data_IF_465006729967
#
_entry.id   IF_465006729967
#
_cell.length_a   1.000
_cell.length_b   1.000
_cell.length_c   1.000
_cell.angle_alpha   90.00
_cell.angle_beta   90.00
_cell.angle_gamma   90.00
#
_symmetry.space_group_name_H-M   'P 1'
#
loop_
_entity.id
_entity.type
_entity.pdbx_description
1 polymer ?
#
# COMPACT_ATOMS: atom_id res chain seq x y z
N UNK A 1 -26.77 -33.73 63.01
CA UNK A 1 -26.69 -32.28 63.74
C UNK A 1 -26.07 -31.61 63.19
N UNK A 2 -27.37 -30.17 62.67
CA UNK A 2 -27.20 -28.94 63.89
C UNK A 2 -25.72 -28.47 63.31
N UNK A 3 -25.60 -26.99 63.34
CA UNK A 3 -26.51 -25.92 62.73
C UNK A 3 -26.83 -25.36 61.47
N UNK A 4 -27.20 -24.41 60.47
CA UNK A 4 -28.02 -23.27 60.62
C UNK A 4 -27.80 -22.05 61.55
N UNK A 5 -27.47 -20.53 61.04
CA UNK A 5 -28.27 -20.36 59.77
C UNK A 5 -26.95 -19.35 59.43
N UNK A 6 -27.85 -17.43 59.47
CA UNK A 6 -28.69 -16.81 59.01
C UNK A 6 -28.86 -15.23 58.70
N UNK A 7 -29.22 -15.52 57.43
CA UNK A 7 -30.40 -14.25 56.42
C UNK A 7 -29.09 -12.91 56.39
N UNK A 8 -29.59 -12.39 55.27
CA UNK A 8 -29.91 -10.36 54.98
C UNK A 8 -29.26 -10.08 54.14
N UNK A 9 -29.41 -10.10 52.51
CA UNK A 9 -31.26 -9.67 52.17
C UNK A 9 -31.64 -8.03 52.04
N UNK A 10 -32.24 -8.35 50.95
CA UNK A 10 -33.30 -6.57 50.07
C UNK A 10 -32.89 -4.72 50.90
N UNK A 11 -32.42 -4.46 49.51
CA UNK A 11 -32.84 -3.42 48.86
C UNK A 11 -32.90 -3.32 48.05
N UNK A 12 -33.83 -1.93 47.39
CA UNK A 12 -34.35 -2.29 46.29
C UNK A 12 -34.52 -0.93 45.35
N UNK A 13 -34.63 -0.82 43.81
CA UNK A 13 -35.07 0.48 43.25
C UNK A 13 -35.09 1.64 43.47
N UNK A 14 -34.31 2.61 42.88
CA UNK A 14 -34.77 4.02 41.86
C UNK A 14 -34.08 4.10 40.77
N UNK A 15 -34.28 4.79 39.64
CA UNK A 15 -33.95 4.93 38.25
C UNK A 15 -34.39 6.67 38.10
N UNK A 16 -33.17 7.46 37.70
CA UNK A 16 -32.93 8.21 36.47
C UNK A 16 -31.91 9.11 36.46
N UNK A 17 -31.84 9.24 34.78
CA UNK A 17 -30.62 10.19 34.75
C UNK A 17 -29.16 10.71 35.22
N UNK A 18 -28.18 10.28 34.10
CA UNK A 18 -27.36 11.48 33.51
C UNK A 18 -27.46 10.93 32.08
N UNK A 19 -26.99 11.73 30.91
CA UNK A 19 -26.55 11.03 30.05
C UNK A 19 -25.31 12.78 29.09
N UNK A 20 -24.66 12.08 28.61
CA UNK A 20 -23.37 12.67 27.53
C UNK A 20 -23.01 14.38 28.07
N UNK A 21 -21.57 13.66 28.58
CA UNK A 21 -20.79 14.96 28.74
C UNK A 21 -19.09 14.73 28.23
N UNK A 22 -18.84 13.57 28.62
CA UNK A 22 -17.39 13.36 28.81
C UNK A 22 -16.96 13.51 27.22
N UNK A 23 -17.01 13.14 25.91
CA UNK A 23 -16.87 13.33 24.74
C UNK A 23 -16.28 14.88 24.22
N UNK A 24 -16.56 15.83 24.50
CA UNK A 24 -16.79 17.38 24.02
C UNK A 24 -15.26 17.62 24.69
N UNK A 25 -14.96 17.58 26.02
CA UNK A 25 -13.77 17.67 26.56
C UNK A 25 -12.26 17.12 25.53
N UNK A 26 -12.35 15.86 25.93
CA UNK A 26 -11.55 15.32 24.69
C UNK A 26 -11.39 15.72 23.41
N UNK A 27 -12.21 16.24 22.37
CA UNK A 27 -12.05 17.04 21.16
C UNK A 27 -11.60 18.55 21.40
N UNK A 28 -12.04 19.30 22.42
CA UNK A 28 -11.25 20.78 22.78
C UNK A 28 -9.37 20.12 22.83
N UNK A 29 -9.29 19.43 23.90
CA UNK A 29 -7.69 18.80 23.80
C UNK A 29 -7.19 19.02 22.38
N UNK A 30 -7.57 17.85 21.47
CA UNK A 30 -6.97 17.39 20.40
C UNK A 30 -6.53 18.62 19.32
N UNK A 31 -7.47 19.48 19.66
CA UNK A 31 -7.95 21.06 18.80
C UNK A 31 -6.88 21.89 19.39
N UNK A 32 -6.41 21.96 20.66
CA UNK A 32 -5.53 22.49 20.83
C UNK A 32 -4.30 22.80 20.94
N UNK A 33 -3.67 20.97 20.44
CA UNK A 33 -2.38 20.78 20.28
C UNK A 33 -1.51 20.97 18.86
N UNK A 34 -2.74 20.90 18.00
CA UNK A 34 -2.88 21.70 16.60
C UNK A 34 -1.98 22.29 16.35
N UNK A 35 -2.68 24.07 17.24
CA UNK A 35 -3.15 25.10 16.82
C UNK A 35 -1.41 25.80 17.05
N UNK A 36 -0.42 24.91 17.49
CA UNK A 36 1.00 25.68 17.76
C UNK A 36 1.73 25.23 17.77
N UNK A 37 2.13 25.27 16.02
CA UNK A 37 3.02 25.13 14.87
C UNK A 37 3.31 26.00 13.80
N UNK A 38 2.85 26.76 13.34
CA UNK A 38 2.46 27.54 11.57
C UNK A 38 2.56 29.29 12.32
N UNK A 39 3.99 29.48 12.43
CA UNK A 39 3.99 31.08 12.88
C UNK A 39 5.27 31.33 12.35
N UNK A 40 5.52 31.46 10.61
CA UNK A 40 6.10 32.65 9.76
C UNK A 40 5.61 32.66 8.97
N UNK A 41 5.58 34.24 8.69
CA UNK A 41 4.96 35.00 7.88
C UNK A 41 6.09 36.00 7.85
N UNK A 42 5.57 37.57 6.96
CA UNK A 42 5.33 37.18 5.25
C UNK A 42 6.54 38.18 4.65
N UNK A 43 5.70 38.62 3.27
CA UNK A 43 5.55 40.21 2.75
C UNK A 43 5.39 40.40 1.73
N UNK A 44 5.08 41.65 0.93
CA UNK A 44 4.64 42.15 -0.19
C UNK A 44 3.63 41.71 -0.76
N UNK A 45 2.44 41.92 -0.33
CA UNK A 45 1.52 43.39 -0.98
C UNK A 45 1.54 43.56 -2.11
N UNK A 46 0.08 43.69 -2.78
CA UNK A 46 -1.01 44.75 -3.28
C UNK A 46 -0.26 45.64 -4.05
N UNK A 47 -0.62 44.79 -5.28
CA UNK A 47 -0.86 46.67 -6.42
C UNK A 47 -2.67 46.24 -7.20
N UNK A 48 -3.28 47.15 -7.74
CA UNK A 48 -4.35 46.94 -8.55
C UNK A 48 -5.50 46.20 -8.50
N UNK A 49 -6.25 45.86 -7.51
CA UNK A 49 -7.98 46.16 -7.83
C UNK A 49 -7.76 47.96 -8.29
N UNK A 50 -8.21 47.45 -9.80
CA UNK A 50 -8.57 48.48 -10.19
C UNK A 50 -8.79 48.33 -12.02
N UNK A 51 -9.74 47.23 -12.49
CA UNK A 51 -10.57 47.38 -13.77
C UNK A 51 -11.97 46.75 -13.65
N UNK A 52 -12.81 48.10 -13.75
CA UNK A 52 -14.28 47.25 -13.67
C UNK A 52 -14.53 46.39 -14.45
N UNK A 53 -15.66 45.49 -14.50
CA UNK A 53 -17.16 45.33 -15.14
C UNK A 53 -16.73 45.63 -16.92
N UNK A 54 -17.07 44.34 -17.50
CA UNK A 54 -17.76 44.82 -18.78
C UNK A 54 -17.96 43.18 -19.05
N UNK A 55 -19.96 43.53 -19.61
CA UNK A 55 -20.13 42.22 -20.67
C UNK A 55 -19.67 41.24 -19.45
N UNK A 56 -20.34 40.35 -19.01
CA UNK A 56 -21.93 39.86 -18.98
C UNK A 56 -22.44 39.20 -20.12
N UNK A 57 -22.97 37.82 -19.96
CA UNK A 57 -24.12 37.18 -20.55
C UNK A 57 -23.70 37.14 -22.03
N UNK A 58 -23.43 35.41 -22.34
CA UNK A 58 -24.46 34.89 -23.07
C UNK A 58 -24.21 33.51 -22.55
N UNK A 59 -25.46 32.41 -22.37
CA UNK A 59 -25.45 30.98 -21.87
C UNK A 59 -26.31 30.48 -22.83
N UNK A 60 -26.74 29.42 -23.80
CA UNK A 60 -26.54 27.75 -22.98
C UNK A 60 -26.10 26.82 -23.35
N UNK A 61 -26.08 25.96 -22.63
CA UNK A 61 -26.26 24.04 -22.37
C UNK A 61 -25.95 23.91 -24.12
N UNK A 62 -25.38 23.02 -24.60
CA UNK A 62 -25.78 21.67 -24.72
C UNK A 62 -24.79 20.51 -23.94
N UNK A 63 -25.00 18.73 -24.16
CA UNK A 63 -24.52 17.99 -24.07
C UNK A 63 -23.84 17.23 -25.18
N UNK A 64 -22.99 15.90 -25.04
CA UNK A 64 -21.81 15.20 -25.64
C UNK A 64 -23.22 14.12 -26.16
N UNK A 65 -22.47 13.38 -27.23
CA UNK A 65 -21.03 12.51 -27.43
C UNK A 65 -20.68 12.61 -28.81
N UNK A 66 -19.05 11.83 -28.88
CA UNK A 66 -18.96 10.76 -29.76
C UNK A 66 -17.87 11.42 -31.20
N UNK A 67 -16.67 10.98 -31.19
CA UNK A 67 -16.01 10.45 -32.61
C UNK A 67 -16.36 11.12 -33.65
N UNK A 68 -15.26 11.16 -34.19
CA UNK A 68 -14.90 11.77 -35.55
C UNK A 68 -12.83 12.28 -35.72
N UNK A 69 -12.41 10.97 -37.12
CA UNK A 69 -11.04 11.92 -37.44
C UNK A 69 -10.70 11.92 -38.76
N UNK A 70 -9.78 12.57 -38.78
CA UNK A 70 -8.90 12.58 -40.17
C UNK A 70 -8.94 13.89 -41.13
N UNK A 71 -8.23 14.19 -41.35
CA UNK A 71 -7.41 14.99 -43.14
C UNK A 71 -8.15 16.44 -43.57
N UNK A 72 -7.49 17.37 -43.79
CA UNK A 72 -7.39 17.97 -44.89
C UNK A 72 -7.90 18.41 -45.83
N UNK A 73 -7.86 19.63 -46.45
CA UNK A 73 -7.37 19.81 -47.61
C UNK A 73 -7.84 21.69 -47.55
N UNK A 74 -6.45 22.09 -48.60
CA UNK A 74 -5.96 23.01 -49.32
C UNK A 74 -6.26 23.52 -50.40
N UNK A 75 -7.08 25.03 -50.10
CA UNK A 75 -6.88 25.75 -51.50
C UNK A 75 -6.97 27.27 -51.17
N UNK A 76 -6.03 28.06 -51.39
CA UNK A 76 -6.15 29.73 -51.81
C UNK A 76 -7.05 29.80 -52.97
N UNK A 77 -7.73 31.34 -52.73
CA UNK A 77 -7.95 31.87 -53.60
C UNK A 77 -7.84 33.51 -53.42
N UNK A 78 -6.64 33.89 -54.71
CA UNK A 78 -6.69 35.29 -54.45
C UNK A 78 -6.78 36.11 -56.10
N UNK A 79 -7.92 36.24 -56.71
CA UNK A 79 -8.49 37.47 -57.44
C UNK A 79 -8.94 38.67 -56.98
N UNK A 80 -8.24 39.56 -57.53
CA UNK A 80 -7.26 39.81 -58.45
C UNK A 80 -7.83 41.57 -59.07
N UNK A 81 -6.77 42.00 -59.73
CA UNK A 81 -6.41 42.83 -60.91
C UNK A 81 -7.50 44.40 -60.15
N UNK A 82 -7.40 45.88 -60.90
CA UNK A 82 -6.45 46.08 -60.95
C UNK A 82 -6.68 48.30 -61.58
N UNK A 83 -5.74 48.89 -60.93
CA UNK A 83 -6.42 50.47 -60.80
C UNK A 83 -4.92 51.13 -61.46
N UNK A 84 -5.19 51.91 -62.54
CA UNK A 84 -3.95 52.70 -62.94
C UNK A 84 -3.58 53.91 -62.05
N UNK A 85 -2.47 54.23 -62.20
CA UNK A 85 -1.71 55.44 -62.31
C UNK A 85 -2.27 56.53 -61.36
N UNK A 86 -1.34 57.44 -60.05
CA UNK A 86 -1.18 58.53 -59.99
C UNK A 86 -1.89 59.50 -59.66
N UNK A 87 -2.21 59.20 -58.13
CA UNK A 87 -2.35 59.83 -57.20
C UNK A 87 -2.44 58.97 -56.09
N UNK A 88 -2.60 59.89 -54.70
CA UNK A 88 -2.52 59.40 -53.11
C UNK A 88 -1.18 58.28 -53.22
N UNK A 89 -0.13 59.16 -52.61
CA UNK A 89 0.91 58.68 -52.15
C UNK A 89 0.98 57.90 -50.72
N UNK A 90 -0.62 58.37 -50.10
CA UNK A 90 -0.53 57.09 -48.96
C UNK A 90 -1.43 55.96 -49.04
N UNK A 91 -2.05 55.70 -50.11
CA UNK A 91 -2.87 53.84 -50.63
C UNK A 91 -1.62 53.13 -50.88
N UNK A 92 -0.63 53.02 -51.24
CA UNK A 92 0.52 52.41 -50.93
C UNK A 92 1.06 51.94 -49.57
N UNK A 93 1.38 53.27 -49.44
CA UNK A 93 1.91 53.07 -47.49
C UNK A 93 0.66 52.44 -46.57
N UNK A 94 -0.45 52.57 -46.75
CA UNK A 94 -1.60 52.40 -45.81
C UNK A 94 -1.22 50.30 -45.80
N UNK A 95 -1.15 50.17 -47.26
CA UNK A 95 -1.03 48.13 -47.27
C UNK A 95 -0.04 47.85 -47.08
N UNK A 96 1.41 48.65 -47.20
CA UNK A 96 2.73 48.27 -46.52
C UNK A 96 2.72 48.07 -44.95
N UNK A 97 2.07 49.29 -44.56
CA UNK A 97 1.93 49.08 -42.76
C UNK A 97 0.71 48.16 -42.13
N UNK A 98 -0.17 47.84 -42.78
CA UNK A 98 -1.21 46.43 -42.50
C UNK A 98 -0.54 45.46 -43.13
N UNK A 99 0.11 45.32 -43.86
CA UNK A 99 1.37 44.44 -43.92
C UNK A 99 2.00 43.69 -43.12
N UNK A 100 2.98 45.17 -42.61
CA UNK A 100 3.94 44.94 -41.76
C UNK A 100 3.08 44.29 -40.18
N UNK A 101 2.38 45.07 -39.95
CA UNK A 101 1.55 44.96 -38.41
C UNK A 101 0.91 43.63 -38.74
N UNK A 102 0.55 42.68 -39.47
CA UNK A 102 0.17 41.28 -39.92
C UNK A 102 1.57 40.77 -39.67
N UNK A 103 2.50 41.31 -40.36
CA UNK A 103 3.87 40.32 -39.89
C UNK A 103 3.88 39.94 -38.37
N UNK A 104 3.89 41.13 -37.93
CA UNK A 104 4.35 41.49 -36.57
C UNK A 104 3.75 41.05 -35.62
N UNK A 105 2.17 40.85 -35.39
CA UNK A 105 1.25 40.01 -35.21
C UNK A 105 1.39 38.51 -35.02
N UNK A 106 1.64 38.31 -36.03
CA UNK A 106 2.02 36.60 -36.74
C UNK A 106 3.74 36.14 -35.85
N UNK A 107 4.17 36.91 -36.30
CA UNK A 107 5.78 36.78 -35.32
C UNK A 107 5.38 36.91 -33.71
N UNK A 108 4.64 37.48 -33.22
CA UNK A 108 4.26 37.81 -31.58
C UNK A 108 3.83 36.30 -31.43
N UNK A 109 2.30 35.52 -32.25
CA UNK A 109 1.96 34.98 -31.83
C UNK A 109 3.01 33.78 -32.09
N UNK A 110 3.33 33.16 -33.50
CA UNK A 110 4.61 32.37 -33.35
C UNK A 110 5.93 32.37 -31.78
N UNK A 111 6.02 33.52 -31.52
CA UNK A 111 6.84 33.76 -30.28
C UNK A 111 5.99 33.30 -29.17
N UNK A 112 5.14 33.60 -28.96
CA UNK A 112 3.95 33.57 -27.51
C UNK A 112 3.92 31.52 -27.76
N UNK A 113 3.93 30.84 -28.51
CA UNK A 113 3.70 29.85 -28.60
C UNK A 113 5.55 28.69 -28.64
N UNK A 114 6.28 29.41 -28.51
CA UNK A 114 7.32 28.74 -28.31
C UNK A 114 8.15 28.34 -28.91
N UNK A 115 7.98 28.46 -30.24
CA UNK A 115 8.42 27.45 -31.51
C UNK A 115 9.39 27.76 -32.13
N UNK A 116 10.03 28.49 -32.29
CA UNK A 116 11.48 29.25 -32.86
C UNK A 116 12.19 29.78 -31.96
N UNK A 117 13.87 29.02 -32.32
CA UNK A 117 14.91 30.12 -31.21
C UNK A 117 15.47 30.77 -31.86
N UNK A 118 15.74 31.93 -31.66
CA UNK A 118 16.62 32.99 -31.78
C UNK A 118 17.81 33.11 -30.83
N UNK A 119 18.89 32.92 -31.74
CA UNK A 119 20.42 32.75 -30.75
C UNK A 119 20.77 34.10 -30.43
N UNK A 120 20.31 35.07 -29.62
CA UNK A 120 21.44 36.23 -29.03
C UNK A 120 22.50 35.45 -28.71
N UNK A 121 23.36 36.45 -29.46
CA UNK A 121 24.78 35.85 -29.57
C UNK A 121 25.21 36.96 -28.25
N UNK A 122 26.27 36.13 -27.28
CA UNK A 122 26.61 36.37 -25.78
C UNK A 122 27.63 35.38 -26.05
N UNK A 123 28.71 35.20 -26.55
CA UNK A 123 30.35 34.61 -25.81
C UNK A 123 29.74 32.57 -26.02
N UNK A 124 29.63 32.01 -26.95
CA UNK A 124 29.45 30.45 -26.75
C UNK A 124 31.09 29.87 -26.53
N UNK A 125 31.04 29.14 -25.24
CA UNK A 125 32.05 28.51 -24.99
C UNK A 125 31.34 27.25 -25.03
N UNK A 126 32.15 26.22 -25.51
CA UNK A 126 31.15 25.17 -26.23
C UNK A 126 30.71 23.91 -25.11
N UNK A 127 29.58 23.30 -25.16
CA UNK A 127 29.02 22.37 -24.68
C UNK A 127 28.84 22.02 -22.95
N UNK A 128 28.25 22.43 -22.86
CA UNK A 128 27.02 22.21 -21.51
C UNK A 128 26.08 21.36 -21.96
N UNK A 129 26.21 20.36 -22.41
CA UNK A 129 24.94 19.32 -22.89
C UNK A 129 23.73 19.63 -21.92
N UNK A 130 22.56 19.47 -22.55
CA UNK A 130 21.39 19.50 -21.40
C UNK A 130 21.53 18.37 -20.31
N UNK A 131 22.33 18.48 -19.27
CA UNK A 131 22.19 17.83 -18.11
C UNK A 131 20.87 17.91 -17.84
N UNK A 132 20.74 16.13 -18.71
CA UNK A 132 19.70 14.99 -18.00
C UNK A 132 19.97 14.39 -16.82
N UNK A 133 19.60 15.23 -15.88
CA UNK A 133 20.48 14.70 -14.26
C UNK A 133 19.23 13.88 -13.74
N UNK A 134 18.87 12.71 -14.54
CA UNK A 134 18.89 11.14 -14.00
C UNK A 134 19.54 11.36 -12.94
N UNK A 135 18.97 11.14 -11.61
CA UNK A 135 19.58 11.54 -10.34
C UNK A 135 20.51 10.36 -10.77
N UNK A 136 21.77 10.11 -10.25
CA UNK A 136 23.02 9.39 -10.63
C UNK A 136 22.90 8.16 -9.23
N UNK A 137 21.64 6.86 -9.76
CA UNK A 137 21.53 6.14 -8.51
C UNK A 137 22.45 5.29 -8.68
N UNK A 138 23.63 5.15 -7.62
CA UNK A 138 25.05 4.29 -7.32
C UNK A 138 23.88 2.82 -6.38
N UNK A 139 23.77 2.34 -7.16
CA UNK A 139 23.19 0.33 -6.27
C UNK A 139 24.94 0.17 -5.91
N UNK A 140 24.67 -0.80 -4.96
CA UNK A 140 25.63 -1.33 -4.19
C UNK A 140 25.26 -2.73 -3.26
N UNK A 141 25.83 -4.06 -3.91
CA UNK A 141 24.98 -5.33 -3.33
C UNK A 141 26.12 -5.86 -2.62
N UNK A 142 25.92 -7.05 -2.00
CA UNK A 142 26.76 -7.56 -1.13
C UNK A 142 25.76 -8.74 -0.07
N UNK A 143 26.40 -9.94 -0.83
CA UNK A 143 26.13 -11.32 -0.41
C UNK A 143 26.88 -11.98 0.98
N UNK A 144 26.08 -12.28 1.91
CA UNK A 144 26.75 -12.70 3.53
C UNK A 144 25.99 -14.30 3.69
N UNK A 145 27.02 -15.05 3.91
CA UNK A 145 26.53 -16.52 4.32
C UNK A 145 26.75 -16.72 5.80
N UNK A 146 25.98 -17.37 6.60
CA UNK A 146 26.30 -17.54 7.70
C UNK A 146 25.63 -19.43 8.09
N UNK A 147 26.14 -19.99 9.25
CA UNK A 147 25.87 -21.49 9.36
C UNK A 147 25.52 -21.24 10.39
N UNK A 148 23.87 -21.69 11.80
CA UNK A 148 23.57 -21.17 13.19
C UNK A 148 23.33 -22.92 13.43
N UNK A 149 23.58 -23.11 14.52
CA UNK A 149 23.24 -24.07 14.94
C UNK A 149 21.45 -24.41 15.09
N UNK A 150 21.33 -25.61 14.72
CA UNK A 150 19.51 -25.73 14.95
C UNK A 150 19.18 -25.79 17.06
N UNK A 151 18.40 -24.54 17.09
CA UNK A 151 17.78 -24.11 18.06
C UNK A 151 16.38 -24.68 17.98
N UNK A 152 15.16 -25.14 18.74
CA UNK A 152 13.66 -25.47 18.52
C UNK A 152 13.14 -24.31 17.90
N UNK A 153 13.83 -22.95 18.23
CA UNK A 153 12.97 -21.33 17.64
C UNK A 153 13.90 -21.07 16.72
N UNK A 154 13.52 -20.11 16.14
CA UNK A 154 13.99 -19.17 15.35
C UNK A 154 13.40 -17.80 15.65
N UNK A 155 14.03 -16.54 15.74
CA UNK A 155 13.55 -15.22 15.90
C UNK A 155 14.46 -14.46 14.84
N UNK A 156 13.24 -13.98 14.02
CA UNK A 156 13.97 -12.82 12.85
C UNK A 156 13.35 -11.79 12.53
N UNK A 157 14.28 -10.30 12.99
CA UNK A 157 14.33 -8.84 13.06
C UNK A 157 15.01 -8.49 12.05
N UNK A 158 14.66 -7.68 11.18
CA UNK A 158 14.93 -7.18 9.52
C UNK A 158 14.26 -5.70 9.47
N UNK A 159 14.65 -4.50 9.92
CA UNK A 159 13.96 -3.45 9.61
C UNK A 159 13.23 -2.85 8.02
N UNK A 160 14.16 -3.19 6.95
CA UNK A 160 13.89 -2.97 5.73
C UNK A 160 14.26 -4.49 4.42
N UNK A 161 13.43 -5.38 3.94
CA UNK A 161 13.93 -6.89 3.23
C UNK A 161 12.73 -7.41 3.11
N UNK A 162 12.88 -8.30 2.43
CA UNK A 162 12.19 -9.66 2.23
C UNK A 162 12.51 -10.90 3.62
N UNK A 163 11.87 -11.32 3.89
CA UNK A 163 12.53 -12.64 4.37
C UNK A 163 11.83 -13.25 3.67
N UNK A 164 12.51 -14.74 3.26
CA UNK A 164 12.23 -16.06 2.69
C UNK A 164 12.78 -16.88 4.04
N UNK A 165 11.94 -17.75 3.91
CA UNK A 165 11.87 -18.99 4.91
C UNK A 165 11.71 -20.16 4.29
N UNK A 166 12.22 -21.03 4.19
CA UNK A 166 12.23 -22.57 3.76
C UNK A 166 12.63 -23.59 4.31
N UNK A 167 11.18 -24.29 5.03
CA UNK A 167 11.46 -25.71 5.66
C UNK A 167 12.32 -26.58 4.75
N UNK A 168 13.03 -27.55 5.26
CA UNK A 168 13.76 -28.53 4.82
C UNK A 168 14.65 -29.46 5.46
N UNK A 169 14.88 -30.72 4.93
CA UNK A 169 16.16 -31.74 5.64
C UNK A 169 17.25 -31.45 5.47
N UNK A 170 17.52 -30.75 6.46
CA UNK A 170 19.14 -29.81 6.65
C UNK A 170 19.27 -30.07 8.46
N UNK A 171 20.51 -30.12 8.75
CA UNK A 171 20.99 -30.50 10.04
C UNK A 171 21.31 -28.52 10.61
N UNK A 172 21.39 -28.15 10.01
CA UNK A 172 21.91 -26.73 10.32
C UNK A 172 21.28 -25.52 9.41
N UNK A 173 21.13 -24.47 10.16
CA UNK A 173 20.25 -23.16 9.43
C UNK A 173 21.17 -22.57 8.81
N UNK A 174 21.13 -21.98 7.61
CA UNK A 174 21.53 -21.60 6.28
C UNK A 174 20.90 -20.33 6.43
N UNK A 175 22.00 -18.98 6.42
CA UNK A 175 21.37 -17.58 6.10
C UNK A 175 22.41 -16.73 5.23
N UNK A 176 21.47 -16.80 4.08
CA UNK A 176 21.92 -16.54 3.02
C UNK A 176 21.46 -14.81 2.99
N UNK A 177 22.30 -13.60 3.54
CA UNK A 177 21.86 -11.70 3.50
C UNK A 177 22.58 -11.57 1.99
N UNK A 178 21.21 -10.81 1.23
CA UNK A 178 21.54 -10.21 0.02
C UNK A 178 21.32 -8.54 0.70
N UNK A 179 22.09 -7.59 1.15
CA UNK A 179 22.10 -6.26 1.17
C UNK A 179 22.01 -5.57 -0.72
N UNK A 180 21.11 -4.58 -0.27
CA UNK A 180 20.86 -3.86 -1.45
C UNK A 180 21.08 -2.60 -0.96
N UNK A 181 21.68 -1.58 -1.85
CA UNK A 181 21.51 -0.06 -1.03
C UNK A 181 21.41 0.94 -2.81
N UNK A 182 20.90 2.36 -2.27
CA UNK A 182 20.99 3.51 -3.52
C UNK A 182 21.42 4.85 -2.66
N UNK A 183 22.42 5.40 -4.00
CA UNK A 183 22.95 6.79 -3.25
C UNK A 183 23.10 7.13 -4.28
N UNK A 184 23.27 8.80 -4.11
CA UNK A 184 23.76 9.69 -4.72
C UNK A 184 25.21 9.34 -5.49
N UNK A 185 25.97 9.07 -4.71
CA UNK A 185 27.25 8.48 -5.11
C UNK A 185 28.08 7.46 -4.93
N UNK A 186 28.46 7.25 -5.83
CA UNK A 186 28.90 5.50 -5.46
C UNK A 186 29.69 5.19 -4.06
N UNK A 187 30.73 5.87 -3.49
CA UNK A 187 31.43 5.92 -2.55
C UNK A 187 30.30 6.02 -1.18
N UNK A 188 29.19 6.75 -1.27
CA UNK A 188 28.31 6.64 -0.34
C UNK A 188 27.25 5.17 -0.09
N UNK A 189 26.83 4.97 -1.46
CA UNK A 189 26.11 3.29 -1.96
C UNK A 189 27.23 2.15 -0.91
N UNK A 190 28.64 2.48 -1.09
CA UNK A 190 29.38 1.60 -0.91
C UNK A 190 29.77 1.72 0.84
N UNK A 191 29.52 3.18 1.42
CA UNK A 191 29.22 2.89 3.13
C UNK A 191 28.28 2.37 3.30
N UNK A 192 26.77 2.42 3.10
CA UNK A 192 25.58 2.05 3.33
C UNK A 192 25.79 0.29 3.08
N UNK A 193 26.59 0.20 2.20
CA UNK A 193 26.60 -1.52 2.32
C UNK A 193 27.58 -2.21 3.26
N UNK A 194 28.79 -1.20 3.52
CA UNK A 194 29.65 -1.41 5.38
C UNK A 194 29.13 -1.32 5.78
N UNK A 195 28.15 -0.53 6.38
CA UNK A 195 27.29 -0.23 7.43
C UNK A 195 26.19 -1.21 7.67
N UNK A 196 25.81 -2.07 6.83
CA UNK A 196 24.61 -3.28 7.21
C UNK A 196 25.41 -4.64 7.98
N UNK A 197 24.85 -4.93 8.74
CA UNK A 197 25.45 -5.95 9.86
C UNK A 197 24.73 -7.27 10.06
N UNK A 198 24.54 -8.07 10.31
CA UNK A 198 23.80 -8.99 10.93
C UNK A 198 24.19 -9.57 12.38
N UNK A 199 23.74 -9.17 13.20
CA UNK A 199 23.41 -9.57 14.65
C UNK A 199 23.72 -10.94 14.94
N UNK A 200 23.93 -11.96 15.53
CA UNK A 200 23.38 -13.59 15.70
C UNK A 200 23.67 -13.63 17.08
N UNK A 201 22.73 -13.63 18.03
CA UNK A 201 22.60 -13.94 19.72
C UNK A 201 22.09 -15.70 19.60
N UNK A 202 22.91 -16.23 20.06
CA UNK A 202 22.60 -17.62 20.70
C UNK A 202 22.34 -17.93 21.70
N UNK A 203 21.07 -18.40 22.16
CA UNK A 203 20.78 -19.30 23.54
C UNK A 203 20.80 -20.20 23.73
N UNK A 204 20.36 -20.79 24.62
CA UNK A 204 20.12 -22.35 25.04
C UNK A 204 18.74 -22.75 24.13
N UNK A 205 17.90 -22.15 23.86
CA UNK A 205 16.67 -22.29 23.46
C UNK A 205 16.16 -21.62 22.31
N UNK A 206 16.39 -20.11 21.61
CA UNK A 206 16.25 -19.53 20.70
C UNK A 206 17.56 -18.98 19.81
N UNK A 207 17.35 -19.13 19.00
CA UNK A 207 18.60 -18.11 18.18
C UNK A 207 18.05 -17.24 17.68
N UNK A 208 18.65 -15.78 17.58
CA UNK A 208 17.90 -14.72 17.40
C UNK A 208 18.99 -13.60 16.65
N UNK A 209 18.50 -13.87 14.83
CA UNK A 209 19.25 -12.64 13.93
C UNK A 209 18.40 -11.36 13.65
N UNK A 210 19.42 -10.56 14.20
CA UNK A 210 18.68 -9.24 14.35
C UNK A 210 19.77 -8.38 13.08
N UNK A 211 18.89 -7.72 12.20
CA UNK A 211 19.58 -6.74 11.01
C UNK A 211 19.78 -5.27 11.21
N UNK A 212 21.00 -4.95 12.00
CA UNK A 212 21.32 -3.31 12.17
C UNK A 212 21.20 -3.11 10.57
N UNK A 213 20.81 -1.76 10.71
CA UNK A 213 20.83 -0.96 9.72
C UNK A 213 21.24 0.49 10.19
N UNK A 214 22.25 0.85 9.04
CA UNK A 214 22.97 2.55 9.36
C UNK A 214 22.04 3.52 8.66
N UNK A 215 21.96 4.91 9.47
CA UNK A 215 21.31 6.19 9.30
C UNK A 215 21.87 6.16 8.12
N UNK A 216 20.44 6.05 7.11
CA UNK A 216 20.12 7.34 5.88
C UNK A 216 19.76 8.24 5.41
N UNK A 217 20.11 9.00 4.54
CA UNK A 217 19.21 10.23 4.42
C UNK A 217 18.19 10.44 3.53
N UNK A 218 17.97 11.64 3.07
CA UNK A 218 16.91 11.65 2.16
C UNK A 218 17.13 11.34 0.65
N UNK A 219 16.57 10.14 0.18
CA UNK A 219 16.75 9.94 -1.29
C UNK A 219 18.13 8.72 -1.16
N UNK A 220 18.12 8.09 0.17
CA UNK A 220 19.03 6.86 0.21
C UNK A 220 17.99 5.85 0.41
N UNK A 221 18.21 4.78 -0.01
CA UNK A 221 17.70 3.38 -0.20
C UNK A 221 18.69 1.88 0.69
N UNK A 222 18.25 1.10 1.63
CA UNK A 222 18.75 0.07 2.17
C UNK A 222 17.99 -0.81 2.33
N UNK A 223 18.15 -1.70 1.90
CA UNK A 223 17.11 -2.74 2.14
C UNK A 223 18.42 -4.22 2.17
N UNK A 224 17.64 -5.42 3.23
CA UNK A 224 18.55 -6.44 3.42
C UNK A 224 17.49 -8.12 3.16
N UNK A 225 17.56 -8.43 2.39
CA UNK A 225 16.49 -10.01 2.19
C UNK A 225 17.45 -10.90 2.39
N UNK A 226 16.93 -11.81 3.53
CA UNK A 226 17.13 -12.97 4.01
C UNK A 226 16.56 -14.03 3.85
N UNK A 227 17.28 -15.12 2.73
CA UNK A 227 16.95 -16.42 2.43
C UNK A 227 17.18 -17.58 3.39
N UNK A 228 16.51 -17.71 4.10
CA UNK A 228 16.87 -18.68 5.38
C UNK A 228 16.77 -20.17 5.09
N UNK A 229 17.38 -20.85 5.00
CA UNK A 229 16.71 -22.96 5.09
C UNK A 229 16.70 -23.27 6.76
N UNK A 230 15.82 -23.91 6.78
CA UNK A 230 15.72 -24.17 8.69
C UNK A 230 15.04 -25.59 8.73
N UNK A 231 15.46 -26.15 9.31
CA UNK A 231 15.09 -27.98 9.47
C UNK A 231 13.41 -27.44 9.83
N UNK A 232 12.80 -28.54 9.26
CA UNK A 232 11.08 -28.48 9.00
C UNK A 232 10.32 -28.49 10.14
N UNK A 233 11.15 -28.68 11.35
CA UNK A 233 10.27 -28.54 12.92
C UNK A 233 10.86 -27.66 13.45
N UNK A 234 11.74 -26.63 13.07
CA UNK A 234 11.92 -24.96 13.67
C UNK A 234 10.78 -24.11 13.70
N UNK A 235 10.47 -23.76 14.91
CA UNK A 235 9.10 -22.77 15.37
C UNK A 235 10.02 -21.30 14.85
N UNK A 236 9.57 -20.11 14.33
CA UNK A 236 9.42 -19.00 14.23
C UNK A 236 9.31 -18.18 14.79
N UNK A 237 9.57 -16.99 14.65
CA UNK A 237 9.17 -15.39 15.18
C UNK A 237 9.70 -14.83 13.88
N UNK A 238 8.76 -14.24 12.93
CA UNK A 238 9.61 -13.44 12.48
C UNK A 238 8.98 -12.52 12.54
N UNK A 239 9.74 -11.33 12.00
CA UNK A 239 9.34 -9.26 12.19
C UNK A 239 9.78 -8.26 11.33
N UNK A 240 9.10 -7.49 10.66
CA UNK A 240 9.84 -6.69 10.11
C UNK A 240 8.39 -5.46 9.86
N UNK A 241 9.39 -4.22 9.67
CA UNK A 241 8.57 -3.06 9.63
C UNK A 241 8.20 -2.63 8.09
N UNK A 242 9.20 -3.34 7.00
CA UNK A 242 8.99 -3.21 5.21
C UNK A 242 9.33 -4.39 4.77
N UNK A 243 8.30 -5.04 4.13
CA UNK A 243 9.12 -6.32 3.07
C UNK A 243 8.47 -7.15 3.15
N UNK A 244 8.22 -8.38 2.17
CA UNK A 244 7.61 -9.20 1.95
C UNK A 244 8.15 -10.33 2.66
N UNK A 245 7.34 -11.11 3.69
CA UNK A 245 7.74 -12.42 4.51
C UNK A 245 7.03 -13.41 3.88
N UNK A 246 7.58 -14.81 3.81
CA UNK A 246 7.71 -15.59 2.60
C UNK A 246 7.83 -17.03 3.29
N UNK A 247 6.78 -17.98 3.76
CA UNK A 247 7.77 -19.04 4.48
C UNK A 247 6.99 -20.02 4.00
N UNK A 248 8.02 -21.32 3.87
CA UNK A 248 7.58 -22.59 2.78
C UNK A 248 7.10 -23.57 3.88
N UNK A 249 7.17 -24.73 3.42
CA UNK A 249 7.31 -26.34 3.77
C UNK A 249 7.80 -26.10 5.18
N UNK A 250 7.26 -25.87 6.23
CA UNK A 250 8.22 -25.69 7.33
C UNK A 250 6.62 -26.45 8.63
N UNK A 251 6.77 -27.12 9.19
CA UNK A 251 5.62 -27.29 10.25
C UNK A 251 6.20 -27.03 11.87
N UNK A 252 5.14 -26.56 12.74
CA UNK A 252 5.69 -26.32 14.31
C UNK A 252 4.71 -25.14 14.33
N UNK A 253 5.20 -24.25 15.50
CA UNK A 253 4.32 -22.73 15.33
C UNK A 253 4.78 -21.72 14.60
N UNK A 254 4.60 -20.68 14.04
CA UNK A 254 4.61 -19.46 13.63
C UNK A 254 4.25 -18.14 13.92
N UNK A 255 5.03 -17.01 14.38
CA UNK A 255 4.64 -15.88 14.16
C UNK A 255 5.04 -15.23 12.80
N UNK A 256 4.12 -14.29 12.88
CA UNK A 256 4.76 -13.42 11.58
C UNK A 256 4.24 -12.16 11.77
N UNK A 257 4.86 -10.78 12.23
CA UNK A 257 4.77 -9.42 12.69
C UNK A 257 5.11 -8.46 11.68
N UNK A 258 4.10 -8.01 10.32
CA UNK A 258 5.01 -6.77 10.08
C UNK A 258 4.07 -5.53 9.85
N UNK A 259 4.85 -4.16 9.39
CA UNK A 259 3.66 -3.20 9.43
C UNK A 259 3.38 -2.44 7.83
N UNK A 260 4.07 -3.24 6.91
CA UNK A 260 4.38 -2.59 5.37
C UNK A 260 4.66 -3.58 4.48
N UNK A 261 3.86 -4.87 4.10
CA UNK A 261 4.50 -5.73 4.00
C UNK A 261 3.21 -6.75 3.47
N UNK A 262 3.27 -8.14 2.26
CA UNK A 262 2.71 -9.16 2.27
C UNK A 262 3.00 -10.03 2.87
N UNK A 263 2.46 -10.96 3.81
CA UNK A 263 2.47 -12.35 4.36
C UNK A 263 2.09 -13.21 3.68
N UNK A 264 3.22 -14.46 2.94
CA UNK A 264 3.07 -15.73 1.78
C UNK A 264 3.29 -16.59 2.81
N UNK A 265 1.83 -17.74 3.06
CA UNK A 265 2.64 -18.94 3.79
C UNK A 265 2.13 -19.91 2.76
N UNK A 266 3.31 -21.04 2.66
CA UNK A 266 2.50 -22.17 1.69
C UNK A 266 3.18 -23.13 2.13
N UNK A 267 2.47 -24.80 1.99
CA UNK A 267 2.38 -26.12 2.62
C UNK A 267 3.07 -25.85 3.87
N UNK A 268 2.51 -24.97 4.90
CA UNK A 268 2.45 -24.89 6.49
C UNK A 268 1.74 -25.89 7.39
N UNK A 269 2.22 -26.11 8.35
CA UNK A 269 1.70 -27.65 9.01
C UNK A 269 1.18 -26.32 10.28
N UNK A 270 1.05 -26.69 11.52
CA UNK A 270 0.81 -26.80 12.56
C UNK A 270 -0.19 -24.98 13.06
N UNK A 271 0.40 -24.81 14.24
CA UNK A 271 0.03 -22.96 14.55
C UNK A 271 0.34 -22.35 14.38
N UNK A 272 -0.29 -20.87 13.60
CA UNK A 272 0.13 -19.60 13.05
C UNK A 272 -0.63 -18.47 13.75
N UNK A 273 0.38 -17.29 13.87
CA UNK A 273 -0.32 -15.83 14.23
C UNK A 273 0.32 -15.27 13.03
N UNK A 274 -0.40 -14.04 12.47
CA UNK A 274 -0.16 -13.60 11.28
C UNK A 274 -0.47 -12.37 11.32
N UNK A 275 -0.08 -11.56 11.61
CA UNK A 275 -0.11 -9.86 11.52
C UNK A 275 0.34 -8.67 10.67
N UNK A 276 -0.30 -8.03 9.67
CA UNK A 276 0.30 -7.11 9.61
C UNK A 276 -0.91 -5.67 9.34
N UNK A 277 0.00 -4.61 9.26
CA UNK A 277 -0.66 -3.17 9.81
C UNK A 277 -1.25 -2.81 7.83
N UNK A 278 0.11 -3.04 6.93
CA UNK A 278 -0.44 -2.39 5.10
C UNK A 278 -0.46 -3.29 4.55
N UNK A 279 -0.73 -4.88 4.17
CA UNK A 279 -0.72 -5.58 3.40
C UNK A 279 -1.24 -6.81 3.27
N UNK A 280 -1.23 -8.20 2.35
CA UNK A 280 -2.05 -8.44 2.13
C UNK A 280 -1.85 -9.72 2.74
N UNK A 281 -2.24 -11.18 3.77
CA UNK A 281 -2.15 -12.39 3.63
C UNK A 281 -2.57 -13.37 2.96
N UNK A 282 -2.18 -14.15 2.61
CA UNK A 282 -2.17 -15.12 1.09
C UNK A 282 -1.21 -16.43 1.89
N UNK A 283 -2.46 -17.21 2.01
CA UNK A 283 -2.24 -18.70 2.88
C UNK A 283 -2.30 -20.34 1.61
N UNK A 284 -2.09 -20.35 1.46
CA UNK A 284 -1.73 -21.70 0.28
C UNK A 284 -1.27 -23.40 0.66
N UNK A 285 -2.06 -24.09 0.30
CA UNK A 285 -1.88 -25.72 0.19
C UNK A 285 -1.30 -25.62 1.62
N UNK A 286 -1.94 -25.28 2.58
CA UNK A 286 -1.67 -25.26 4.93
C UNK A 286 -2.53 -26.18 5.32
N UNK A 287 -2.03 -26.43 6.73
CA UNK A 287 -3.15 -27.33 6.88
C UNK A 287 -2.81 -27.11 8.42
N UNK A 288 -3.57 -26.32 9.58
CA UNK A 288 -3.59 -26.13 10.71
C UNK A 288 -3.88 -26.84 11.91
N UNK A 289 -3.66 -26.97 12.66
CA UNK A 289 -4.29 -28.11 13.52
C UNK A 289 -5.07 -27.37 14.98
N UNK A 290 -4.36 -26.95 15.49
CA UNK A 290 -5.15 -25.94 17.15
C UNK A 290 -5.62 -24.51 16.88
N UNK A 291 -4.94 -23.48 16.27
CA UNK A 291 -5.30 -22.07 16.00
C UNK A 291 -4.48 -21.42 14.94
N UNK A 292 -5.42 -20.55 14.03
CA UNK A 292 -4.86 -20.14 13.18
C UNK A 292 -5.26 -18.56 13.83
N UNK A 293 -4.59 -17.52 13.66
CA UNK A 293 -4.65 -16.31 13.80
C UNK A 293 -4.52 -15.17 12.63
N UNK A 294 -5.16 -14.50 11.90
CA UNK A 294 -5.06 -13.83 10.44
C UNK A 294 -5.75 -12.42 10.75
N UNK A 295 -4.79 -11.08 10.63
CA UNK A 295 -5.53 -10.15 10.68
C UNK A 295 -4.29 -8.75 10.15
N UNK A 296 -5.29 -8.13 8.84
CA UNK A 296 -4.78 -7.26 8.20
C UNK A 296 -5.50 -5.89 8.40
N UNK A 297 -4.95 -4.96 9.14
CA UNK A 297 -5.51 -3.48 9.28
C UNK A 297 -6.26 -2.93 7.53
N UNK A 298 -5.02 -2.89 7.05
CA UNK A 298 -5.62 -2.49 5.36
C UNK A 298 -4.48 -3.66 4.49
N UNK A 299 -5.59 -4.07 3.55
CA UNK A 299 -5.41 -5.64 2.84
C UNK A 299 -6.15 -6.35 2.88
N UNK A 300 -6.09 -7.67 1.94
CA UNK A 300 -6.75 -8.59 1.31
C UNK A 300 -6.46 -9.92 1.91
N UNK A 301 -7.67 -10.62 2.70
CA UNK A 301 -6.71 -11.98 3.05
C UNK A 301 -7.41 -13.27 2.28
N UNK A 302 -6.97 -13.66 1.87
CA UNK A 302 -6.96 -14.86 0.68
C UNK A 302 -6.09 -16.42 1.55
N UNK A 303 -6.83 -17.28 2.10
CA UNK A 303 -7.00 -18.66 2.58
C UNK A 303 -7.64 -19.59 2.16
N UNK A 304 -6.71 -20.15 1.48
CA UNK A 304 -6.62 -21.98 0.55
C UNK A 304 -5.63 -22.87 1.55
N UNK A 305 -6.23 -23.24 2.79
CA UNK A 305 -6.12 -24.25 3.87
C UNK A 305 -6.84 -24.84 4.47
N UNK A 306 -6.88 -26.35 4.95
CA UNK A 306 -7.53 -27.01 5.90
C UNK A 306 -7.24 -26.40 7.26
N UNK A 307 -8.44 -25.61 7.78
CA UNK A 307 -7.84 -24.81 9.05
C UNK A 307 -8.05 -25.21 10.45
N UNK A 308 -7.87 -24.72 11.47
CA UNK A 308 -7.90 -25.06 12.60
C UNK A 308 -9.08 -25.42 13.77
N UNK A 309 -8.77 -25.63 14.24
CA UNK A 309 -9.73 -25.78 15.48
C UNK A 309 -10.47 -24.91 16.27
N UNK A 310 -9.95 -23.48 16.36
CA UNK A 310 -10.04 -22.18 16.37
C UNK A 310 -9.47 -21.66 15.65
N UNK A 311 -10.28 -20.43 14.73
CA UNK A 311 -9.82 -19.58 13.27
C UNK A 311 -10.29 -17.95 14.19
N UNK A 312 -9.60 -17.02 13.45
CA UNK A 312 -9.34 -15.80 14.32
C UNK A 312 -9.00 -14.93 13.02
N UNK A 313 -9.88 -14.18 12.24
CA UNK A 313 -9.66 -13.98 11.06
C UNK A 313 -10.09 -12.29 10.94
N UNK A 314 -9.40 -11.45 10.99
CA UNK A 314 -9.87 -9.87 10.96
C UNK A 314 -9.09 -8.81 9.87
N UNK A 315 -9.91 -8.13 9.04
CA UNK A 315 -9.54 -6.95 8.63
C UNK A 315 -10.64 -5.55 8.65
N UNK A 316 -9.97 -4.90 8.49
CA UNK A 316 -10.25 -3.08 8.82
C UNK A 316 -10.98 -3.08 7.51
N UNK A 317 -9.99 -2.58 6.49
CA UNK A 317 -10.38 -2.72 4.87
C UNK A 317 -9.58 -3.75 3.86
N UNK A 318 -10.78 -4.54 2.90
CA UNK A 318 -10.04 -5.91 2.54
C UNK A 318 -11.10 -6.61 2.29
N UNK A 319 -10.58 -7.15 1.01
CA UNK A 319 -11.72 -8.30 1.02
C UNK A 319 -11.19 -9.82 1.77
N UNK A 320 -11.98 -10.46 2.53
CA UNK A 320 -11.20 -12.27 2.97
C UNK A 320 -11.99 -13.17 1.91
N UNK A 321 -10.99 -13.75 1.17
CA UNK A 321 -11.46 -15.18 0.06
C UNK A 321 -11.54 -16.25 1.13
N UNK A 322 -11.85 -17.48 1.79
CA UNK A 322 -11.90 -18.78 2.19
C UNK A 322 -11.84 -20.02 0.94
N UNK A 323 -11.41 -20.02 0.77
CA UNK A 323 -11.08 -21.63 0.07
C UNK A 323 -10.77 -22.62 0.95
N UNK A 324 -11.88 -23.52 1.17
CA UNK A 324 -12.14 -24.83 1.89
C UNK A 324 -11.93 -25.65 1.69
N UNK A 325 -11.56 -26.95 2.03
CA UNK A 325 -12.06 -28.51 2.06
C UNK A 325 -13.69 -28.64 1.66
N UNK A 326 -14.51 -29.10 0.44
CA UNK A 326 -15.39 -29.92 0.72
C UNK A 326 -15.90 -31.00 1.79
N UNK A 327 -15.32 -31.37 1.88
CA UNK A 327 -14.83 -32.96 3.04
C UNK A 327 -15.04 -32.34 4.44
N UNK A 328 -14.60 -31.00 4.52
CA UNK A 328 -14.62 -30.56 5.92
C UNK A 328 -15.79 -29.43 6.43
N UNK A 329 -16.36 -29.52 7.95
CA UNK A 329 -17.57 -28.39 8.32
C UNK A 329 -16.58 -27.60 8.79
N UNK A 330 -17.32 -26.43 9.61
CA UNK A 330 -16.94 -25.40 10.25
C UNK A 330 -18.61 -24.73 11.00
N UNK A 331 -17.95 -24.14 11.91
CA UNK A 331 -18.81 -23.66 12.62
C UNK A 331 -18.78 -21.83 12.52
N UNK A 332 -19.18 -21.27 11.45
CA UNK A 332 -18.91 -20.09 11.22
C UNK A 332 -19.64 -18.68 12.20
N UNK A 333 -19.25 -17.65 12.91
CA UNK A 333 -19.55 -16.61 13.14
C UNK A 333 -18.86 -15.48 12.96
N UNK A 334 -19.14 -14.84 11.73
CA UNK A 334 -18.80 -13.79 11.18
C UNK A 334 -19.69 -12.83 11.17
N UNK A 335 -19.07 -11.12 10.92
CA UNK A 335 -19.42 -9.83 10.99
C UNK A 335 -19.13 -9.09 9.59
N UNK A 336 -20.17 -8.34 9.31
CA UNK A 336 -19.37 -7.23 8.44
C UNK A 336 -20.33 -5.83 8.79
N UNK A 337 -19.10 -4.89 9.00
CA UNK A 337 -19.98 -3.65 9.12
C UNK A 337 -20.65 -2.69 7.74
N UNK A 338 -20.04 -2.98 6.66
CA UNK A 338 -20.68 -2.36 5.74
C UNK A 338 -19.83 -3.40 4.55
N UNK A 339 -20.36 -3.71 3.71
CA UNK A 339 -20.34 -4.75 2.71
C UNK A 339 -21.01 -5.83 2.04
N UNK A 340 -20.48 -7.46 1.69
CA UNK A 340 -21.45 -8.27 1.58
C UNK A 340 -20.82 -9.33 1.89
N UNK A 341 -21.36 -10.80 2.33
CA UNK A 341 -21.52 -12.24 2.54
C UNK A 341 -21.71 -12.56 1.03
N UNK A 342 -20.69 -13.25 0.30
CA UNK A 342 -20.58 -14.35 -1.05
C UNK A 342 -20.55 -15.87 -0.54
N UNK A 343 -21.66 -16.08 -0.13
CA UNK A 343 -21.40 -17.92 0.11
C UNK A 343 -21.48 -18.63 -1.36
N UNK A 344 -20.49 -19.41 -1.33
CA UNK A 344 -20.74 -20.31 -3.05
C UNK A 344 -20.58 -22.46 -2.15
N UNK A 345 -20.37 -21.73 -0.98
CA UNK A 345 -20.46 -23.56 -0.22
C UNK A 345 -22.01 -23.72 0.71
N UNK A 346 -21.86 -24.70 0.76
CA UNK A 346 -23.17 -25.16 1.74
C UNK A 346 -22.54 -24.49 3.03
N UNK A 347 -24.63 -24.26 3.52
CA UNK A 347 -24.26 -23.23 4.56
C UNK A 347 -25.76 -23.84 5.22
N UNK A 348 -25.81 -23.95 6.34
CA UNK A 348 -26.85 -24.45 7.69
C UNK A 348 -26.97 -23.55 8.66
N UNK A 349 -27.88 -21.92 8.42
CA UNK A 349 -27.68 -21.37 9.72
C UNK A 349 -28.38 -19.98 9.41
N UNK A 350 -28.00 -18.88 10.20
CA UNK A 350 -29.11 -17.91 10.19
C UNK A 350 -27.94 -16.77 9.28
N UNK A 351 -28.56 -15.74 8.26
CA UNK A 351 -27.96 -14.78 8.28
C UNK A 351 -28.74 -13.48 7.57
N UNK A 352 -27.70 -12.42 8.02
CA UNK A 352 -28.30 -10.61 7.87
C UNK A 352 -27.70 -10.00 7.11
N UNK A 353 -27.70 -8.90 7.13
CA UNK A 353 -26.87 -8.24 6.25
C UNK A 353 -25.44 -7.79 6.87
N UNK A 354 -25.53 -8.00 8.02
CA UNK A 354 -23.95 -7.74 9.02
C UNK A 354 -23.64 -8.24 9.49
N UNK A 355 -24.48 -9.71 9.79
CA UNK A 355 -23.66 -10.93 11.06
C UNK A 355 -24.17 -11.93 9.70
N UNK A 356 -23.56 -13.14 10.12
CA UNK A 356 -24.07 -14.53 9.32
C UNK A 356 -23.53 -15.59 10.63
N UNK A 357 -24.25 -16.52 10.92
CA UNK A 357 -24.04 -17.55 12.29
C UNK A 357 -23.96 -18.74 11.97
N UNK A 358 -23.69 -20.03 11.50
CA UNK A 358 -24.25 -21.49 11.41
C UNK A 358 -23.02 -22.17 10.86
N UNK A 359 -23.29 -23.16 10.34
CA UNK A 359 -22.70 -24.34 9.71
C UNK A 359 -22.13 -24.19 8.03
N UNK A 360 -21.00 -24.15 7.78
CA UNK A 360 -20.47 -24.66 6.63
C UNK A 360 -19.98 -25.83 6.36
N UNK A 361 -20.21 -25.77 5.31
CA UNK A 361 -19.30 -27.04 4.38
C UNK A 361 -20.26 -28.54 4.71
N UNK A 362 -20.10 -29.66 4.48
CA UNK A 362 -20.73 -31.22 4.18
C UNK A 362 -19.69 -31.98 4.60
N UNK A 363 -18.94 -31.99 5.89
CA UNK A 363 -17.88 -33.41 6.14
C UNK A 363 -17.62 -32.96 7.70
N UNK A 364 -16.33 -33.36 8.29
CA UNK A 364 -16.26 -33.70 9.32
C UNK A 364 -15.70 -32.21 10.11
N UNK A 365 -16.67 -32.15 11.28
CA UNK A 365 -16.61 -30.67 11.76
C UNK A 365 -15.41 -30.23 12.68
N UNK A 366 -14.63 -29.79 11.84
CA UNK A 366 -13.23 -29.67 12.44
C UNK A 366 -13.21 -28.15 13.35
N UNK A 367 -13.85 -27.29 13.37
CA UNK A 367 -13.30 -26.24 14.28
C UNK A 367 -14.32 -24.93 14.27
N UNK A 368 -14.26 -24.13 14.36
CA UNK A 368 -14.99 -22.53 14.42
C UNK A 368 -14.08 -21.86 13.91
N UNK A 369 -14.57 -20.69 12.98
CA UNK A 369 -14.25 -19.71 12.23
C UNK A 369 -15.00 -18.39 12.93
N UNK A 370 -13.93 -17.41 13.31
CA UNK A 370 -14.71 -16.05 14.02
C UNK A 370 -14.09 -14.84 12.72
N UNK A 371 -15.00 -14.50 12.04
CA UNK A 371 -14.44 -13.00 10.61
C UNK A 371 -15.04 -12.01 11.32
N UNK A 372 -14.20 -10.84 11.70
CA UNK A 372 -14.91 -9.52 11.80
C UNK A 372 -14.17 -8.71 10.28
N UNK A 373 -15.00 -8.11 9.73
CA UNK A 373 -14.70 -7.54 8.89
C UNK A 373 -15.29 -5.99 8.94
N UNK A 374 -14.43 -4.59 8.67
CA UNK A 374 -15.09 -3.28 9.17
C UNK A 374 -15.72 -2.82 7.49
N UNK A 375 -14.97 -2.92 6.56
CA UNK A 375 -14.99 -2.58 5.17
C UNK A 375 -14.73 -3.37 4.30
N UNK A 376 -15.14 -4.28 3.50
CA UNK A 376 -15.14 -5.59 2.65
C UNK A 376 -15.84 -6.56 2.94
N UNK A 377 -15.81 -7.77 1.66
CA UNK A 377 -16.77 -8.19 1.49
C UNK A 377 -16.16 -9.76 2.01
N UNK A 378 -16.99 -11.01 2.46
CA UNK A 378 -16.66 -12.55 2.71
C UNK A 378 -16.72 -13.33 1.46
N UNK A 379 -16.10 -13.88 1.16
CA UNK A 379 -16.52 -14.61 -0.01
C UNK A 379 -15.64 -16.01 0.42
N UNK A 380 -17.35 -17.16 0.51
CA UNK A 380 -16.72 -18.46 1.00
C UNK A 380 -16.79 -19.53 -0.27
N UNK A 381 -15.85 -20.17 -0.66
CA UNK A 381 -15.69 -21.07 -1.46
C UNK A 381 -15.19 -22.47 -1.41
N UNK A 382 -15.25 -23.36 -1.65
CA UNK A 382 -14.99 -24.87 -2.00
C UNK A 382 -13.49 -24.46 -2.86
N UNK A 383 -12.45 -25.04 -2.53
CA UNK A 383 -11.35 -25.74 -2.83
C UNK A 383 -11.81 -26.30 -4.49
N UNK A 384 -11.83 -25.80 -5.28
CA UNK A 384 -11.39 -26.85 -6.40
C UNK A 384 -10.58 -27.61 -6.68
N UNK A 385 -10.35 -28.37 -6.20
CA UNK A 385 -9.76 -29.88 -7.24
C UNK A 385 -9.17 -29.89 -8.65
N UNK A 386 -8.53 -29.58 -9.07
CA UNK A 386 -7.99 -29.88 -10.49
C UNK A 386 -8.60 -30.76 -11.28
N UNK A 387 -10.04 -31.34 -11.58
CA UNK A 387 -10.26 -32.51 -12.06
C UNK A 387 -11.68 -32.56 -12.56
N UNK A 388 -12.06 -31.58 -13.07
CA UNK A 388 -13.23 -31.17 -13.85
C UNK A 388 -12.56 -30.95 -15.25
#
# INVERSE_FOLDING_TARGET
MISAAKIGKLADNTVTRTKTSTNQELLNLALKKIASHSSLLPLCISTYVSLSLCIWKICPKFDHPQTGQCDFLWNSNYEGSSGRKDESRMRKSGIVVTVLLLIAVLALMVASTGLLPIPLFGSQEPGTPLAVTSPFSNSQEKKTEHVVETRPKLAVDTPHGQIVVQGGDVEQIQVHMHVQTRAATPVRAQELVGGVSLEITNTTEENTLQVLMPKTRNNEMVRADLVIQVPVHTELDLKTNLGEVEVKNLQGALRVLDHLGTIKLQGFKGDAYLETSLGNIEISNSQFEKELVALSHLGDLTIEASLANHNVLESSLGDLTLLLSPDESYVLEGRISLGSFGIMVPFKGQQSKERIQGIIGEGEQRGSIFVDLSLGSLELKNQTNGRD
#
